data_IF_152647478929
#
_entry.id   IF_152647478929
#
_cell.length_a   1.000
_cell.length_b   1.000
_cell.length_c   1.000
_cell.angle_alpha   90.00
_cell.angle_beta   90.00
_cell.angle_gamma   90.00
#
_symmetry.space_group_name_H-M   'P 1'
#
loop_
_entity.id
_entity.type
_entity.pdbx_description
1 polymer ?
#
# COMPACT_ATOMS: atom_id res chain seq x y z
N UNK A 1 34.05 16.52 49.43
CA UNK A 1 34.30 17.30 48.11
C UNK A 1 33.79 16.47 47.18
N UNK A 2 32.51 16.66 46.52
CA UNK A 2 32.18 15.54 45.56
C UNK A 2 32.30 16.43 44.12
N UNK A 3 32.45 15.83 43.14
CA UNK A 3 32.75 16.05 41.60
C UNK A 3 31.74 16.65 40.85
N UNK A 4 31.03 17.96 40.89
CA UNK A 4 29.82 18.19 39.41
C UNK A 4 30.41 17.98 38.49
N UNK A 5 30.02 16.94 37.96
CA UNK A 5 29.88 16.32 36.72
C UNK A 5 28.96 17.28 35.50
N UNK A 6 29.00 18.09 34.69
CA UNK A 6 27.91 18.92 33.83
C UNK A 6 27.74 18.20 32.78
N UNK A 7 26.41 17.62 32.91
CA UNK A 7 25.81 17.15 31.42
C UNK A 7 25.77 17.92 30.10
N UNK A 8 26.75 18.18 29.82
CA UNK A 8 26.60 18.49 28.29
C UNK A 8 25.49 17.94 27.37
N UNK A 9 24.58 18.44 27.32
CA UNK A 9 23.19 17.80 26.34
C UNK A 9 24.20 18.02 24.76
N UNK A 10 24.39 17.09 24.68
CA UNK A 10 25.16 16.30 22.75
C UNK A 10 23.78 16.38 22.41
N UNK A 11 23.18 17.86 21.97
CA UNK A 11 22.47 17.25 20.37
C UNK A 11 22.73 16.64 19.68
N UNK A 12 22.19 14.79 19.19
CA UNK A 12 22.21 14.23 18.20
C UNK A 12 22.48 15.17 17.07
N UNK A 13 23.28 15.28 16.04
CA UNK A 13 23.18 15.97 14.46
C UNK A 13 22.36 15.14 13.73
N UNK A 14 20.97 15.02 13.84
CA UNK A 14 20.22 14.21 13.22
C UNK A 14 21.28 14.18 11.48
N UNK A 15 21.37 12.67 11.00
CA UNK A 15 21.66 12.76 9.25
C UNK A 15 21.01 13.53 8.77
N UNK A 16 21.48 14.50 7.32
CA UNK A 16 20.67 14.81 6.22
C UNK A 16 19.61 13.61 5.70
N UNK A 17 18.52 13.79 5.73
CA UNK A 17 17.57 12.89 5.38
C UNK A 17 17.78 12.80 3.74
N UNK A 18 18.38 11.58 3.31
CA UNK A 18 18.45 10.86 1.96
C UNK A 18 17.22 11.88 1.15
N UNK A 19 17.51 12.85 0.91
CA UNK A 19 16.57 13.41 -0.30
C UNK A 19 16.52 11.90 -1.12
N UNK A 20 15.31 11.93 -1.36
CA UNK A 20 14.79 10.23 -2.66
C UNK A 20 15.06 10.75 -3.68
N UNK A 21 16.42 10.88 -4.34
CA UNK A 21 16.58 11.08 -5.57
C UNK A 21 16.17 10.15 -6.79
N UNK A 22 15.49 10.10 -7.31
CA UNK A 22 14.64 9.45 -8.23
C UNK A 22 16.02 9.09 -9.12
N UNK A 23 16.74 8.28 -8.88
CA UNK A 23 17.74 7.23 -10.07
C UNK A 23 16.97 6.62 -10.77
N UNK A 24 16.30 6.85 -11.95
CA UNK A 24 15.82 5.75 -13.10
C UNK A 24 16.55 5.11 -13.26
N UNK A 25 17.06 3.78 -12.70
CA UNK A 25 17.58 3.00 -13.52
C UNK A 25 17.09 2.81 -14.68
N UNK A 26 17.83 3.22 -15.70
CA UNK A 26 17.53 2.49 -17.07
C UNK A 26 17.64 0.74 -17.30
N UNK A 27 16.62 0.53 -17.33
CA UNK A 27 16.52 -0.59 -18.03
C UNK A 27 14.85 -0.67 -18.74
N UNK A 28 15.42 -0.29 -19.97
CA UNK A 28 14.04 -0.73 -21.01
C UNK A 28 13.94 -0.16 -22.02
N UNK A 29 15.21 0.28 -22.74
CA UNK A 29 15.45 0.73 -23.67
C UNK A 29 15.48 0.22 -25.03
N UNK A 30 14.09 -0.01 -25.63
CA UNK A 30 13.78 -0.79 -26.46
C UNK A 30 11.96 -1.02 -26.86
N UNK A 31 11.32 0.20 -27.98
CA UNK A 31 10.30 0.30 -28.42
C UNK A 31 9.02 0.64 -28.07
N UNK A 32 9.19 1.94 -26.82
CA UNK A 32 7.87 2.90 -26.81
C UNK A 32 7.94 4.24 -27.26
N UNK A 33 8.75 4.99 -28.09
CA UNK A 33 8.91 6.16 -28.65
C UNK A 33 7.96 6.16 -30.05
N UNK A 34 7.18 5.68 -30.20
CA UNK A 34 5.95 5.80 -31.82
C UNK A 34 4.50 5.91 -30.92
N UNK A 35 4.17 5.79 -30.26
CA UNK A 35 2.72 5.72 -29.52
C UNK A 35 2.49 7.10 -29.31
N UNK A 36 3.13 7.97 -28.07
CA UNK A 36 2.75 9.18 -27.55
C UNK A 36 2.86 10.61 -28.55
N UNK A 37 3.62 10.20 -29.87
CA UNK A 37 3.71 11.38 -30.91
C UNK A 37 2.40 11.25 -31.94
N UNK A 38 1.68 10.03 -31.77
CA UNK A 38 0.32 9.96 -32.53
C UNK A 38 -1.11 10.59 -32.05
N UNK A 39 -0.64 10.65 -30.88
CA UNK A 39 -2.12 11.46 -29.97
C UNK A 39 -2.42 12.83 -29.88
N UNK A 40 -1.05 13.96 -29.97
CA UNK A 40 -1.11 14.68 -29.95
C UNK A 40 -0.71 15.31 -31.17
N UNK A 41 -0.43 14.50 -32.18
CA UNK A 41 -0.90 14.93 -33.43
C UNK A 41 -2.50 14.72 -33.91
N UNK A 42 -2.67 14.05 -32.71
CA UNK A 42 -4.59 13.71 -33.30
C UNK A 42 -4.98 14.85 -32.63
N UNK A 43 -4.74 15.77 -31.47
CA UNK A 43 -5.01 16.73 -31.02
C UNK A 43 -4.35 17.94 -31.38
N UNK A 44 -3.63 18.07 -32.34
CA UNK A 44 -3.16 19.11 -32.86
C UNK A 44 -4.35 19.19 -34.43
N UNK A 45 -4.39 17.98 -34.82
CA UNK A 45 -5.42 17.97 -35.80
C UNK A 45 -7.32 18.85 -35.67
N UNK A 46 -7.18 18.15 -34.64
CA UNK A 46 -8.74 18.56 -34.02
C UNK A 46 -9.13 20.08 -33.61
N UNK A 47 -7.93 20.89 -33.13
CA UNK A 47 -7.98 22.23 -32.53
C UNK A 47 -7.83 23.18 -33.91
N UNK A 48 -6.86 22.55 -35.03
CA UNK A 48 -6.96 23.00 -36.49
C UNK A 48 -8.05 22.93 -37.53
N UNK A 49 -8.71 22.01 -37.26
CA UNK A 49 -9.90 21.64 -37.65
C UNK A 49 -11.16 22.32 -36.95
N UNK A 50 -11.25 22.54 -35.93
CA UNK A 50 -12.40 22.87 -35.78
C UNK A 50 -12.33 24.66 -35.31
N UNK A 51 -11.03 25.37 -35.02
CA UNK A 51 -11.00 26.80 -35.82
C UNK A 51 -11.12 27.15 -36.88
N UNK A 52 -11.42 26.27 -37.76
CA UNK A 52 -10.61 26.55 -39.57
C UNK A 52 -12.44 26.50 -40.11
N UNK A 53 -13.40 25.80 -39.39
CA UNK A 53 -14.58 25.02 -39.48
C UNK A 53 -15.58 26.19 -39.30
N UNK A 54 -15.70 26.90 -38.29
CA UNK A 54 -16.30 27.85 -37.85
C UNK A 54 -16.26 29.32 -38.12
N UNK A 55 -15.31 29.33 -38.93
CA UNK A 55 -14.74 30.35 -39.71
C UNK A 55 -15.18 30.79 -41.11
N UNK A 56 -16.00 30.23 -41.81
CA UNK A 56 -16.88 29.74 -43.27
C UNK A 56 -17.73 29.65 -43.53
N UNK A 57 -18.36 29.96 -42.09
CA UNK A 57 -19.95 29.91 -42.25
C UNK A 57 -20.45 31.00 -41.75
N UNK A 58 -19.59 32.78 -42.47
CA UNK A 58 -20.37 33.88 -42.20
C UNK A 58 -20.72 33.57 -43.75
N UNK A 59 -22.17 33.45 -43.98
CA UNK A 59 -23.27 33.69 -45.66
C UNK A 59 -23.32 34.80 -45.76
N UNK A 60 -22.82 35.30 -46.64
CA UNK A 60 -22.53 36.67 -47.86
C UNK A 60 -24.53 36.40 -47.67
N UNK A 61 -25.28 36.98 -47.12
CA UNK A 61 -26.82 37.13 -47.15
C UNK A 61 -27.73 38.58 -47.21
N UNK A 62 -26.88 38.86 -48.76
CA UNK A 62 -27.25 39.83 -49.18
C UNK A 62 -28.90 39.43 -50.49
N UNK A 63 -29.88 39.58 -49.53
CA UNK A 63 -31.26 39.33 -50.54
C UNK A 63 -32.18 39.66 -49.58
N UNK A 64 -33.16 40.83 -49.68
CA UNK A 64 -34.25 41.06 -49.02
C UNK A 64 -35.42 40.06 -49.68
N UNK A 65 -35.72 39.47 -47.93
CA UNK A 65 -37.51 40.16 -47.84
C UNK A 65 -38.56 38.54 -47.96
N UNK A 66 -38.04 37.44 -48.85
CA UNK A 66 -39.05 36.50 -49.03
C UNK A 66 -38.85 35.17 -48.55
N UNK A 67 -37.42 35.55 -48.49
CA UNK A 67 -36.47 33.94 -47.79
C UNK A 67 -36.11 33.19 -46.40
N UNK A 68 -35.90 34.87 -46.02
CA UNK A 68 -35.40 34.88 -44.44
C UNK A 68 -35.89 34.04 -43.50
N UNK A 69 -37.62 33.40 -43.14
CA UNK A 69 -37.53 32.58 -42.54
C UNK A 69 -37.18 31.31 -42.61
N UNK A 70 -36.80 30.70 -43.72
CA UNK A 70 -36.39 29.66 -44.22
C UNK A 70 -34.83 29.04 -43.49
N UNK A 71 -34.07 30.83 -43.83
CA UNK A 71 -32.62 30.21 -43.43
C UNK A 71 -32.68 30.21 -42.23
N UNK A 72 -32.95 31.01 -41.02
CA UNK A 72 -32.93 31.09 -39.54
C UNK A 72 -33.13 29.79 -39.50
N UNK A 73 -34.46 29.33 -39.55
CA UNK A 73 -34.99 28.02 -38.87
C UNK A 73 -34.17 26.82 -39.63
N UNK A 74 -33.78 27.04 -40.77
CA UNK A 74 -32.34 25.70 -40.96
C UNK A 74 -30.99 26.12 -40.21
N UNK A 75 -30.57 26.97 -39.76
CA UNK A 75 -29.42 27.39 -39.01
C UNK A 75 -29.91 27.00 -37.52
N UNK A 76 -30.99 27.17 -37.19
CA UNK A 76 -31.36 27.18 -35.70
C UNK A 76 -31.72 25.55 -35.21
N UNK A 77 -31.99 24.52 -36.34
CA UNK A 77 -31.94 23.46 -36.56
C UNK A 77 -30.42 22.68 -36.27
N UNK A 78 -29.68 23.14 -37.17
CA UNK A 78 -28.41 22.78 -37.29
C UNK A 78 -27.33 22.67 -35.79
N UNK A 79 -27.91 24.21 -35.21
CA UNK A 79 -27.55 24.35 -33.80
C UNK A 79 -27.82 23.70 -32.74
N UNK A 80 -29.27 23.26 -32.70
CA UNK A 80 -29.92 22.51 -32.08
C UNK A 80 -29.41 21.20 -31.97
N UNK A 81 -29.36 20.74 -33.15
CA UNK A 81 -28.65 19.24 -33.93
C UNK A 81 -27.35 18.83 -33.60
N UNK A 82 -26.12 19.94 -33.60
CA UNK A 82 -24.84 20.27 -32.82
C UNK A 82 -24.85 20.12 -31.02
N UNK A 83 -25.79 21.06 -30.52
CA UNK A 83 -25.90 21.08 -29.45
C UNK A 83 -26.48 19.55 -29.03
N UNK A 84 -27.31 19.06 -29.01
CA UNK A 84 -27.48 17.57 -28.45
C UNK A 84 -26.52 16.36 -28.71
N UNK A 85 -25.68 16.60 -29.77
CA UNK A 85 -24.43 15.83 -30.08
C UNK A 85 -23.53 15.88 -29.23
N UNK A 86 -23.23 17.30 -29.12
CA UNK A 86 -22.47 17.94 -27.64
C UNK A 86 -22.46 17.15 -26.75
N UNK A 87 -23.69 17.40 -26.09
CA UNK A 87 -24.25 17.05 -25.38
C UNK A 87 -23.84 15.42 -25.15
N UNK A 88 -24.73 14.52 -26.21
CA UNK A 88 -24.12 13.07 -26.14
C UNK A 88 -22.83 12.75 -26.06
N UNK A 89 -22.19 13.36 -26.52
CA UNK A 89 -20.89 12.83 -26.86
C UNK A 89 -20.11 13.43 -25.28
N UNK A 90 -20.17 14.78 -24.73
CA UNK A 90 -20.20 15.09 -23.31
C UNK A 90 -20.60 13.65 -22.07
N UNK A 91 -21.89 13.37 -22.11
CA UNK A 91 -22.54 12.65 -21.56
C UNK A 91 -21.44 11.17 -21.48
N UNK A 92 -20.93 10.90 -22.73
CA UNK A 92 -20.19 9.49 -22.99
C UNK A 92 -18.82 9.65 -22.40
N UNK A 93 -17.95 11.05 -22.53
CA UNK A 93 -16.73 11.18 -22.18
C UNK A 93 -16.86 11.09 -20.71
N UNK A 94 -17.90 12.16 -19.64
CA UNK A 94 -17.74 11.84 -17.85
C UNK A 94 -18.16 10.18 -18.05
N UNK A 95 -18.86 9.80 -18.77
CA UNK A 95 -19.09 8.07 -18.03
C UNK A 95 -17.60 7.47 -18.27
N UNK A 96 -16.90 7.35 -19.29
CA UNK A 96 -15.54 6.97 -19.70
C UNK A 96 -14.74 6.87 -18.86
N UNK A 97 -14.63 8.31 -18.28
CA UNK A 97 -13.59 8.97 -17.29
C UNK A 97 -14.00 8.35 -16.01
N UNK A 98 -15.18 8.58 -15.49
CA UNK A 98 -15.74 7.69 -14.32
C UNK A 98 -14.90 6.38 -14.04
N UNK A 99 -15.22 5.43 -14.77
CA UNK A 99 -14.78 4.04 -14.85
C UNK A 99 -13.50 3.67 -14.89
N UNK A 100 -12.75 5.00 -16.07
CA UNK A 100 -11.16 4.38 -16.13
C UNK A 100 -10.46 5.29 -14.50
N UNK A 101 -11.12 6.51 -13.27
CA UNK A 101 -11.08 6.69 -12.37
C UNK A 101 -11.81 5.48 -10.99
N UNK A 102 -12.70 5.35 -11.09
CA UNK A 102 -13.22 4.02 -10.12
C UNK A 102 -11.75 3.01 -10.32
N UNK A 103 -11.37 2.25 -11.71
CA UNK A 103 -10.40 1.39 -11.67
C UNK A 103 -8.95 1.75 -11.28
N UNK A 104 -9.03 3.11 -11.50
CA UNK A 104 -7.32 3.40 -11.15
C UNK A 104 -7.34 3.79 -9.73
N UNK A 105 -8.66 4.00 -8.93
CA UNK A 105 -8.62 4.32 -7.10
C UNK A 105 -8.58 2.93 -6.58
N UNK A 106 -9.13 1.88 -7.41
CA UNK A 106 -9.20 0.34 -7.35
C UNK A 106 -7.96 -0.17 -7.19
N UNK A 107 -7.27 0.14 -8.29
CA UNK A 107 -5.52 -0.36 -8.42
C UNK A 107 -4.59 0.55 -7.09
N UNK A 108 -4.66 1.69 -6.91
CA UNK A 108 -4.11 2.35 -6.19
C UNK A 108 -3.99 2.26 -4.69
N UNK A 109 -5.51 1.79 -4.81
CA UNK A 109 -5.84 0.76 -3.03
C UNK A 109 -5.11 -0.48 -2.97
N UNK A 110 -5.44 -1.08 -3.81
CA UNK A 110 -4.40 -2.31 -3.97
C UNK A 110 -3.09 -2.29 -3.68
N UNK A 111 -2.61 -1.34 -4.30
CA UNK A 111 -0.96 -0.98 -4.47
C UNK A 111 -0.74 -0.67 -2.97
N UNK A 112 -1.78 0.48 -2.51
CA UNK A 112 -1.27 0.58 -1.04
C UNK A 112 -1.58 -0.21 -0.02
N UNK A 113 -2.86 -1.35 -0.18
CA UNK A 113 -2.73 -2.69 0.79
C UNK A 113 -1.60 -3.48 0.70
N UNK A 114 -0.80 -3.72 -0.41
CA UNK A 114 0.35 -4.52 -0.57
C UNK A 114 1.59 -3.47 0.51
N UNK A 115 1.73 -2.16 -0.36
CA UNK A 115 3.00 -1.78 0.39
C UNK A 115 3.21 -1.03 2.08
N UNK A 116 1.84 -0.39 2.50
CA UNK A 116 1.42 0.05 3.66
C UNK A 116 1.33 -1.03 4.38
N UNK A 117 0.96 -2.12 4.44
CA UNK A 117 -0.02 -3.80 4.94
C UNK A 117 0.47 -5.13 5.22
N UNK A 118 0.51 -5.57 3.87
CA UNK A 118 0.53 -6.56 3.91
C UNK A 118 2.21 -6.59 3.54
N UNK A 119 2.92 -6.17 2.81
CA UNK A 119 4.24 -6.01 2.48
C UNK A 119 5.24 -5.97 3.83
N UNK A 120 5.12 -4.73 4.83
CA UNK A 120 5.16 -4.94 5.77
C UNK A 120 5.48 -5.97 6.67
N UNK A 121 4.09 -6.69 6.93
CA UNK A 121 3.63 -8.03 7.87
C UNK A 121 4.49 -8.79 7.52
N UNK A 122 4.66 -9.06 5.92
CA UNK A 122 5.51 -10.60 5.58
C UNK A 122 6.92 -10.39 6.03
N UNK A 123 7.28 -9.20 5.48
CA UNK A 123 9.08 -9.22 6.11
C UNK A 123 9.30 -9.03 7.44
N UNK A 124 8.42 -8.37 8.17
CA UNK A 124 8.81 -8.05 9.51
C UNK A 124 8.86 -9.94 9.90
N UNK A 125 7.15 -10.65 9.42
CA UNK A 125 7.44 -12.02 10.46
C UNK A 125 8.32 -12.98 9.51
N UNK A 126 8.77 -12.76 8.43
CA UNK A 126 9.99 -13.74 7.60
C UNK A 126 11.63 -12.86 8.60
N UNK A 127 11.76 -11.79 8.71
CA UNK A 127 12.95 -11.71 9.75
C UNK A 127 12.74 -12.53 11.28
N UNK A 128 11.46 -11.68 12.10
CA UNK A 128 11.02 -12.66 13.17
C UNK A 128 11.68 -14.21 13.02
N UNK A 129 10.81 -15.08 12.01
CA UNK A 129 10.87 -16.71 12.00
C UNK A 129 12.58 -16.85 11.92
N UNK A 130 13.38 -15.81 11.30
CA UNK A 130 14.90 -16.19 11.17
C UNK A 130 15.66 -16.17 12.57
N UNK A 131 15.13 -15.21 13.00
CA UNK A 131 15.70 -14.76 14.56
C UNK A 131 15.44 -15.60 15.10
N UNK A 132 14.12 -16.21 15.39
CA UNK A 132 13.41 -17.46 16.19
C UNK A 132 14.70 -18.71 15.81
N UNK A 133 14.95 -19.20 14.28
CA UNK A 133 16.31 -20.17 14.03
C UNK A 133 17.34 -19.85 14.64
N UNK A 134 17.84 -18.87 15.21
CA UNK A 134 18.91 -18.40 16.02
C UNK A 134 18.64 -18.90 17.62
N UNK A 135 17.69 -18.64 17.97
CA UNK A 135 17.93 -19.44 19.89
C UNK A 135 18.21 -20.53 19.51
N UNK A 136 19.55 -21.30 20.13
CA UNK A 136 20.03 -22.35 20.54
C UNK A 136 19.10 -23.13 21.42
N UNK A 137 18.84 -24.38 21.17
CA UNK A 137 18.19 -25.21 22.01
C UNK A 137 16.64 -25.39 21.17
N UNK A 138 16.33 -25.00 19.87
CA UNK A 138 15.47 -25.31 18.60
C UNK A 138 15.53 -26.83 18.09
N UNK A 139 15.12 -27.96 18.88
CA UNK A 139 14.99 -29.13 18.65
C UNK A 139 14.45 -29.86 17.58
N UNK A 140 15.39 -29.53 16.53
CA UNK A 140 15.77 -30.10 14.97
C UNK A 140 16.61 -31.60 15.57
N UNK A 141 16.77 -31.96 16.51
CA UNK A 141 17.78 -32.87 17.18
C UNK A 141 17.32 -33.82 18.40
N UNK A 142 15.99 -32.98 19.47
CA UNK A 142 15.73 -33.84 20.11
C UNK A 142 14.23 -34.62 20.03
N UNK A 143 14.41 -36.13 19.57
CA UNK A 143 13.14 -36.96 19.52
C UNK A 143 12.39 -36.61 20.71
N UNK A 144 11.74 -36.31 20.36
CA UNK A 144 9.97 -36.31 21.55
C UNK A 144 9.65 -34.70 22.19
N UNK A 145 10.67 -34.06 21.84
CA UNK A 145 9.98 -32.38 22.18
C UNK A 145 8.89 -31.77 21.27
N UNK A 146 7.79 -31.75 21.76
CA UNK A 146 6.90 -31.56 20.85
C UNK A 146 6.60 -30.27 20.54
N UNK A 147 7.56 -29.03 20.89
CA UNK A 147 7.21 -27.87 20.10
C UNK A 147 7.98 -26.57 21.21
N UNK A 148 8.99 -26.21 20.89
CA UNK A 148 9.91 -25.33 21.30
C UNK A 148 8.92 -24.23 21.43
N UNK A 149 8.34 -23.05 22.21
CA UNK A 149 8.12 -22.34 22.72
C UNK A 149 8.60 -20.98 23.44
N UNK A 150 9.24 -19.72 23.14
CA UNK A 150 9.70 -19.13 24.20
C UNK A 150 9.14 -18.85 25.24
N UNK A 151 7.84 -18.42 25.19
CA UNK A 151 7.02 -18.39 26.89
C UNK A 151 7.17 -19.42 27.96
N UNK A 152 8.20 -20.88 27.50
CA UNK A 152 8.16 -21.70 28.48
C UNK A 152 10.04 -21.42 28.53
N UNK A 153 10.56 -20.62 28.24
CA UNK A 153 12.09 -20.18 28.36
C UNK A 153 12.33 -18.70 28.96
N UNK A 154 11.59 -18.28 29.05
CA UNK A 154 11.91 -16.94 29.49
C UNK A 154 12.82 -16.86 30.83
N UNK A 155 12.46 -17.63 31.74
CA UNK A 155 13.57 -17.75 32.72
C UNK A 155 14.74 -18.08 32.38
N UNK A 156 15.32 -19.17 31.79
CA UNK A 156 16.43 -19.52 31.11
C UNK A 156 17.25 -18.57 30.38
N UNK A 157 16.56 -17.58 29.54
CA UNK A 157 16.65 -17.13 28.64
C UNK A 157 17.34 -15.92 29.63
N UNK A 158 16.65 -15.40 30.67
CA UNK A 158 16.91 -14.03 31.12
C UNK A 158 18.30 -14.23 32.26
N UNK A 159 18.05 -15.38 32.96
CA UNK A 159 18.88 -15.94 34.24
C UNK A 159 20.38 -16.14 33.34
N UNK A 160 20.65 -16.79 31.68
CA UNK A 160 21.68 -16.50 31.17
C UNK A 160 22.72 -16.09 31.05
N UNK A 161 23.72 -16.39 31.49
CA UNK A 161 25.29 -15.28 31.38
C UNK A 161 25.27 -14.08 30.60
N UNK A 162 25.13 -15.17 29.50
CA UNK A 162 25.38 -14.32 27.84
C UNK A 162 24.48 -13.98 26.99
N UNK A 163 24.38 -12.58 26.95
CA UNK A 163 23.18 -11.41 26.51
C UNK A 163 22.67 -11.52 24.84
N UNK A 164 23.53 -12.91 24.18
CA UNK A 164 23.24 -13.05 23.07
C UNK A 164 21.70 -13.57 22.82
N UNK A 165 20.95 -14.33 23.62
CA UNK A 165 20.07 -14.73 23.36
C UNK A 165 18.64 -13.97 23.38
N UNK A 166 18.94 -13.15 24.81
CA UNK A 166 18.31 -12.12 25.54
C UNK A 166 18.17 -11.01 24.51
N UNK A 167 19.16 -10.64 23.76
CA UNK A 167 18.93 -10.24 22.60
C UNK A 167 18.38 -10.30 21.61
N UNK A 168 18.41 -11.56 20.69
CA UNK A 168 17.72 -11.87 19.76
C UNK A 168 16.16 -12.17 20.10
N UNK A 169 15.90 -12.34 21.13
CA UNK A 169 14.29 -12.45 21.92
C UNK A 169 13.60 -11.12 21.85
N UNK A 170 14.50 -10.27 22.54
CA UNK A 170 14.20 -8.38 22.69
C UNK A 170 13.78 -7.93 21.25
N UNK A 171 14.40 -8.40 19.89
CA UNK A 171 14.36 -8.22 18.90
C UNK A 171 13.53 -8.76 18.18
N UNK A 172 12.77 -10.24 18.85
CA UNK A 172 11.79 -10.67 18.24
C UNK A 172 10.52 -9.97 18.68
N UNK A 173 10.60 -9.57 20.22
CA UNK A 173 9.59 -8.68 20.75
C UNK A 173 9.56 -7.32 20.11
N UNK A 174 10.23 -6.65 20.30
CA UNK A 174 10.21 -5.26 18.59
C UNK A 174 9.64 -5.94 17.95
N UNK A 175 9.86 -6.72 17.02
CA UNK A 175 9.48 -7.17 15.99
C UNK A 175 7.93 -7.17 15.90
N UNK A 176 7.34 -7.80 17.08
CA UNK A 176 6.12 -8.04 17.74
C UNK A 176 4.93 -6.78 17.48
N UNK A 177 5.67 -5.92 18.39
CA UNK A 177 5.00 -4.60 18.82
C UNK A 177 5.04 -3.89 17.59
N UNK A 178 6.17 -4.03 16.27
CA UNK A 178 5.91 -3.30 15.43
C UNK A 178 4.80 -3.81 13.93
N UNK A 179 4.67 -5.22 14.19
CA UNK A 179 3.74 -5.86 13.95
C UNK A 179 2.38 -5.36 14.45
N UNK A 180 2.49 -5.32 15.30
CA UNK A 180 0.91 -4.87 16.20
C UNK A 180 0.47 -3.49 15.95
N UNK A 181 1.58 -2.71 15.74
CA UNK A 181 1.35 -1.35 15.02
C UNK A 181 1.06 -1.24 13.93
N UNK A 182 1.42 -1.94 12.62
CA UNK A 182 0.86 -1.99 11.45
C UNK A 182 -0.93 -2.61 11.54
N UNK A 183 -0.66 -3.80 12.18
CA UNK A 183 -2.48 -4.05 11.87
C UNK A 183 -3.39 -3.55 12.64
N UNK A 184 -3.12 -2.50 13.59
CA UNK A 184 -4.24 -1.06 14.06
C UNK A 184 -3.54 -0.51 13.58
N UNK A 185 -3.26 0.59 12.97
CA UNK A 185 -2.66 1.42 12.58
C UNK A 185 -3.06 1.27 10.92
N UNK A 186 -3.31 0.28 10.52
CA UNK A 186 -3.53 0.29 9.03
C UNK A 186 -5.01 -1.11 8.87
N UNK A 187 -5.33 -0.93 9.68
CA UNK A 187 -6.70 -1.96 9.76
C UNK A 187 -8.20 -1.41 8.99
N UNK A 188 -8.32 -0.22 8.34
CA UNK A 188 -9.24 0.36 7.48
C UNK A 188 -8.43 0.04 5.59
N UNK A 189 -7.06 -0.70 5.76
CA UNK A 189 -6.79 -1.32 4.30
C UNK A 189 -6.80 -3.01 4.72
N UNK A 190 -7.35 -3.67 5.53
CA UNK A 190 -7.41 -4.83 5.29
C UNK A 190 -8.50 -5.08 4.25
N UNK A 191 -8.59 -7.05 3.93
CA UNK A 191 -9.10 -6.87 3.11
C UNK A 191 -10.75 -7.61 2.99
N UNK A 192 -11.18 -7.66 4.47
CA UNK A 192 -12.02 -8.31 4.89
C UNK A 192 -12.56 -7.61 6.44
N UNK A 193 -13.99 -7.47 6.77
CA UNK A 193 -14.12 -6.85 8.05
C UNK A 193 -15.18 -7.66 8.25
N UNK A 194 -15.33 -8.37 9.35
CA UNK A 194 -13.55 -8.56 10.04
C UNK A 194 -12.48 -8.61 9.62
N UNK A 195 -11.72 -8.85 10.66
CA UNK A 195 -10.55 -8.74 10.30
C UNK A 195 -10.14 -10.36 10.22
N UNK A 196 -9.31 -11.21 9.92
CA UNK A 196 -9.10 -12.37 9.95
C UNK A 196 -8.80 -13.04 11.55
N UNK A 197 -9.46 -14.10 12.12
CA UNK A 197 -9.50 -14.72 13.05
C UNK A 197 -7.50 -14.72 13.73
N UNK A 198 -6.87 -15.09 12.90
CA UNK A 198 -5.48 -15.36 12.86
C UNK A 198 -4.66 -14.05 13.14
N UNK A 199 -5.04 -12.80 12.74
CA UNK A 199 -4.68 -11.54 13.36
C UNK A 199 -4.89 -11.21 14.56
N UNK A 200 -6.13 -11.47 14.96
CA UNK A 200 -6.75 -11.25 16.63
C UNK A 200 -5.53 -12.35 17.50
N UNK A 201 -5.77 -13.60 17.40
CA UNK A 201 -4.87 -14.87 17.96
C UNK A 201 -3.23 -14.00 17.90
N UNK A 202 -2.79 -13.36 16.75
CA UNK A 202 -1.43 -12.55 17.06
C UNK A 202 -1.31 -11.40 17.88
N UNK A 203 -2.69 -10.48 17.82
CA UNK A 203 -2.76 -9.64 19.20
C UNK A 203 -2.58 -10.29 20.57
N UNK A 204 -3.82 -11.06 20.36
CA UNK A 204 -3.32 -11.69 21.89
C UNK A 204 -2.23 -12.69 22.57
N UNK A 205 -1.35 -13.25 21.39
CA UNK A 205 -0.45 -13.66 21.61
C UNK A 205 0.86 -12.87 22.10
N UNK A 206 1.01 -11.75 20.99
CA UNK A 206 1.87 -11.03 21.39
C UNK A 206 1.82 -10.48 22.86
N UNK A 207 0.82 -9.78 22.96
CA UNK A 207 0.58 -8.96 24.80
C UNK A 207 0.95 -10.11 25.40
N UNK A 208 0.05 -11.53 25.42
CA UNK A 208 0.92 -12.25 26.14
C UNK A 208 2.28 -12.58 26.60
N UNK A 209 2.61 -12.96 25.12
CA UNK A 209 4.93 -13.01 25.40
C UNK A 209 5.18 -12.08 25.49
N UNK A 210 4.80 -10.40 25.58
CA UNK A 210 5.20 -9.24 26.03
C UNK A 210 4.89 -9.06 27.96
N UNK A 211 3.96 -9.98 28.28
CA UNK A 211 3.44 -9.57 29.89
C UNK A 211 4.64 -10.65 30.59
N UNK A 212 4.61 -12.01 30.04
CA UNK A 212 5.52 -12.93 30.28
C UNK A 212 6.80 -12.61 30.22
N UNK A 213 7.61 -11.82 29.88
CA UNK A 213 9.12 -11.54 29.04
C UNK A 213 9.24 -10.34 30.20
N UNK A 214 8.36 -9.30 30.01
CA UNK A 214 8.58 -8.46 31.52
C UNK A 214 8.60 -8.44 32.77
N UNK A 215 7.86 -9.69 33.41
CA UNK A 215 7.45 -10.36 34.77
C UNK A 215 8.69 -11.63 34.87
N UNK A 216 9.21 -12.05 33.42
CA UNK A 216 10.73 -12.33 33.80
C UNK A 216 10.37 -13.99 34.44
N UNK A 217 9.20 -14.57 33.66
CA UNK A 217 8.63 -15.53 34.54
C UNK A 217 8.14 -16.44 33.15
N UNK A 218 8.47 -17.96 33.08
CA UNK A 218 7.39 -18.85 32.06
C UNK A 218 6.07 -18.85 32.40
N UNK A 219 5.20 -19.05 31.56
CA UNK A 219 3.72 -19.23 31.60
C UNK A 219 3.63 -20.83 32.52
N UNK A 220 2.90 -20.48 33.70
CA UNK A 220 2.50 -21.90 33.95
C UNK A 220 1.36 -21.90 34.09
N UNK A 221 0.13 -22.60 33.17
CA UNK A 221 -0.36 -23.19 33.17
C UNK A 221 -1.49 -23.29 32.02
N UNK A 222 -3.03 -23.20 31.97
CA UNK A 222 -3.72 -23.76 31.00
C UNK A 222 -3.95 -22.33 30.15
N UNK A 223 -3.33 -21.06 30.38
CA UNK A 223 -3.96 -19.80 29.19
C UNK A 223 -2.87 -20.05 28.31
N UNK A 224 -2.15 -21.22 27.48
CA UNK A 224 -0.87 -20.82 26.66
C UNK A 224 -1.81 -21.14 25.35
N UNK A 225 -1.79 -19.63 24.71
CA UNK A 225 -1.74 -19.51 23.18
C UNK A 225 -0.77 -19.72 22.58
N UNK A 226 -0.51 -20.39 21.87
CA UNK A 226 0.86 -21.10 20.71
C UNK A 226 0.64 -19.68 19.90
N UNK A 227 1.46 -19.80 19.39
CA UNK A 227 2.15 -19.06 18.13
C UNK A 227 0.73 -18.93 16.41
N UNK A 228 0.35 -18.37 15.83
CA UNK A 228 -0.76 -18.25 15.21
C UNK A 228 -0.34 -18.56 14.13
N UNK A 229 0.15 -19.70 13.76
CA UNK A 229 0.82 -20.17 12.11
C UNK A 229 0.36 -19.85 11.10
N UNK A 230 -1.14 -19.60 10.93
CA UNK A 230 -2.23 -19.58 10.20
C UNK A 230 -1.77 -18.04 9.64
N UNK A 231 -1.49 -17.48 10.57
CA UNK A 231 -0.79 -15.58 10.30
C UNK A 231 -0.27 -15.19 9.02
N UNK A 232 0.60 -16.19 8.63
CA UNK A 232 1.82 -16.51 7.67
C UNK A 232 1.30 -16.72 6.68
N UNK A 233 0.14 -17.55 6.56
CA UNK A 233 -0.16 -18.19 5.25
C UNK A 233 -0.85 -17.00 4.61
N UNK A 234 -2.15 -16.71 5.76
CA UNK A 234 -3.05 -15.43 5.16
C UNK A 234 -2.37 -14.52 4.74
N UNK A 235 -1.38 -14.07 5.17
CA UNK A 235 -0.86 -13.09 4.60
C UNK A 235 -0.19 -13.24 3.24
N UNK A 236 0.65 -14.59 2.89
CA UNK A 236 1.26 -14.71 1.85
C UNK A 236 0.00 -15.11 0.81
N UNK A 237 -1.38 -15.56 1.09
CA UNK A 237 -2.51 -15.43 0.65
C UNK A 237 -3.19 -14.29 -0.13
N UNK A 238 -3.11 -13.45 0.82
CA UNK A 238 -3.47 -11.91 0.54
C UNK A 238 -2.50 -11.36 -0.62
N UNK A 239 -1.53 -11.38 -0.25
CA UNK A 239 -0.25 -10.68 -1.29
C UNK A 239 -0.33 -11.54 -2.47
N UNK A 240 -0.70 -12.84 -2.48
CA UNK A 240 -0.62 -13.29 -4.04
C UNK A 240 -1.97 -12.77 -4.86
N UNK A 241 -3.25 -13.03 -3.98
CA UNK A 241 -4.68 -12.61 -4.14
C UNK A 241 -4.48 -10.97 -4.70
N UNK A 242 -3.94 -9.93 -4.71
CA UNK A 242 -3.71 -8.49 -4.74
C UNK A 242 -2.53 -8.42 -5.62
N UNK A 243 -1.80 -9.39 -5.97
CA UNK A 243 -0.82 -9.25 -7.12
C UNK A 243 -1.76 -9.65 -8.35
N UNK A 244 -2.20 -11.02 -7.95
CA UNK A 244 -3.34 -11.13 -9.33
C UNK A 244 -4.48 -9.95 -9.71
N UNK A 245 -4.55 -9.44 -9.08
CA UNK A 245 -5.38 -8.19 -9.57
C UNK A 245 -4.97 -6.89 -9.95
N UNK A 246 -3.89 -6.66 -9.93
CA UNK A 246 -3.36 -5.58 -10.63
C UNK A 246 -2.55 -5.53 -11.92
#
# INVERSE_FOLDING_TARGET
MAPSWEWQTVVPLLPPQPTYQNRGAGWAGRSLGRRRTRNRAREMDQHLLTEECVMSFIVAADSPTVQGVNVTLLAAAIAAGAGILAAVLSYLGVRGTRKAAEIQRDRDYRIRQLSELYGPLYMRRKLSRKLWRQLPGIPDAIPGVTKWNLIDHIEEIKGEETERRRLIVERILRINDELTEIIIGRAGLLDQFPPPESFEAFLEHAATLRTYWDRGKNATGVGYLPFPQRMDDDVAATIKKLRAAL
#
